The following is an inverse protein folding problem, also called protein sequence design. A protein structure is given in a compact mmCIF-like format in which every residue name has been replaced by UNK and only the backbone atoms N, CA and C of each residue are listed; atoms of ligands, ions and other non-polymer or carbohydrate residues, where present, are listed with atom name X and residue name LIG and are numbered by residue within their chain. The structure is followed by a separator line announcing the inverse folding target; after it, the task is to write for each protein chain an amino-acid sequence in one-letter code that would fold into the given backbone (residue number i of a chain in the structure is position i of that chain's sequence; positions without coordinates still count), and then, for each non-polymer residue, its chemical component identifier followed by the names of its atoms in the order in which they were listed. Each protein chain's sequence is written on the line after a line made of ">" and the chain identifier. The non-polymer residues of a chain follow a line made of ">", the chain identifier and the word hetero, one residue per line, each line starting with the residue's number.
data_IF_908337746588
#
_entry.id   IF_908337746588
#
_cell.length_a   1.000
_cell.length_b   1.000
_cell.length_c   1.000
_cell.angle_alpha   90.00
_cell.angle_beta   90.00
_cell.angle_gamma   90.00
#
_symmetry.space_group_name_H-M   'P 1'
#
loop_
_entity.id
_entity.type
_entity.pdbx_description
1 polymer ?
#
# COMPACT_ATOMS: atom_id res chain seq x y z
N UNK A 1 47.69 -66.66 -3.37
CA UNK A 1 47.98 -64.92 -3.49
C UNK A 1 47.08 -64.82 -4.27
N UNK A 2 46.29 -63.48 -3.34
CA UNK A 2 45.29 -63.19 -2.57
C UNK A 2 44.29 -62.50 -3.55
N UNK A 3 43.24 -63.41 -3.60
CA UNK A 3 41.92 -61.96 -4.63
C UNK A 3 42.06 -60.85 -3.56
N UNK A 4 42.03 -60.01 -4.00
CA UNK A 4 41.17 -58.54 -3.55
C UNK A 4 40.18 -57.86 -5.02
N UNK A 5 38.66 -58.62 -4.80
CA UNK A 5 37.98 -58.00 -5.23
C UNK A 5 37.59 -56.17 -4.92
N UNK A 6 38.13 -55.16 -4.94
CA UNK A 6 37.62 -53.70 -4.26
C UNK A 6 35.97 -53.58 -5.03
N UNK A 7 35.13 -54.17 -4.20
CA UNK A 7 33.61 -53.78 -4.56
C UNK A 7 33.51 -52.09 -4.19
N UNK A 8 33.68 -51.80 -4.94
CA UNK A 8 33.65 -49.93 -4.83
C UNK A 8 32.24 -50.21 -4.25
N UNK A 9 31.54 -49.48 -3.29
CA UNK A 9 30.29 -49.42 -2.97
C UNK A 9 29.37 -48.21 -3.53
N UNK A 10 27.97 -48.83 -4.03
CA UNK A 10 27.27 -47.39 -4.71
C UNK A 10 26.87 -46.92 -2.92
N UNK A 11 27.27 -46.48 -2.06
CA UNK A 11 26.56 -46.30 -1.08
C UNK A 11 26.97 -44.43 -1.05
N UNK A 12 27.85 -43.78 -1.38
CA UNK A 12 28.10 -42.02 -1.84
C UNK A 12 27.88 -41.38 -2.63
N UNK A 13 26.94 -41.87 -3.76
CA UNK A 13 26.16 -40.91 -4.35
C UNK A 13 24.58 -40.57 -4.19
N UNK A 14 23.96 -41.53 -2.86
CA UNK A 14 23.13 -40.98 -2.42
C UNK A 14 23.00 -40.07 -1.59
N UNK A 15 23.90 -40.12 -0.47
CA UNK A 15 24.15 -39.22 0.65
C UNK A 15 24.34 -37.60 -0.05
N UNK A 16 24.43 -37.43 -1.62
CA UNK A 16 24.57 -35.99 -2.09
C UNK A 16 22.97 -35.57 -2.75
N UNK A 17 22.93 -36.61 -2.65
CA UNK A 17 21.05 -36.12 -3.29
C UNK A 17 20.24 -35.48 -2.19
N UNK A 18 20.68 -35.62 -0.93
CA UNK A 18 19.57 -35.43 -0.06
C UNK A 18 20.05 -33.77 0.30
N UNK A 19 21.12 -33.25 0.12
CA UNK A 19 21.87 -32.11 0.97
C UNK A 19 21.31 -30.89 0.03
N UNK A 20 21.19 -31.51 -1.67
CA UNK A 20 20.94 -30.11 -2.55
C UNK A 20 19.14 -29.62 -2.60
N UNK A 21 18.91 -30.85 -2.46
CA UNK A 21 17.19 -30.51 -2.11
C UNK A 21 16.15 -30.32 -1.10
N UNK A 22 17.38 -29.07 -0.16
CA UNK A 22 17.39 -28.78 1.07
C UNK A 22 17.26 -27.15 1.02
N UNK A 23 17.88 -26.76 0.51
CA UNK A 23 18.15 -24.95 0.14
C UNK A 23 17.60 -24.80 -1.14
N UNK A 24 16.03 -25.69 -1.80
CA UNK A 24 15.39 -24.80 -2.84
C UNK A 24 13.84 -24.70 -2.16
N UNK A 25 13.82 -25.28 -0.76
CA UNK A 25 12.75 -25.08 -0.08
C UNK A 25 12.26 -24.10 0.57
N UNK A 26 13.07 -23.37 0.83
CA UNK A 26 13.63 -22.14 1.99
C UNK A 26 12.99 -20.95 0.96
N UNK A 27 12.95 -20.77 -0.16
CA UNK A 27 12.39 -19.32 -0.62
C UNK A 27 11.04 -19.18 -0.87
N UNK A 28 10.25 -19.71 -1.12
CA UNK A 28 8.62 -19.47 -1.33
C UNK A 28 7.29 -19.65 -0.39
N UNK A 29 8.10 -18.81 0.89
CA UNK A 29 7.45 -18.18 1.90
C UNK A 29 6.93 -16.84 1.60
N UNK A 30 7.58 -16.17 0.81
CA UNK A 30 6.91 -14.82 0.87
C UNK A 30 5.45 -14.73 0.35
N UNK A 31 4.65 -14.43 1.64
CA UNK A 31 3.23 -14.23 1.27
C UNK A 31 3.14 -12.93 0.74
N UNK A 32 2.09 -12.80 -0.30
CA UNK A 32 2.26 -11.64 -0.82
C UNK A 32 0.77 -10.71 0.32
N UNK A 33 1.49 -9.88 0.64
CA UNK A 33 0.70 -9.11 1.08
C UNK A 33 -0.10 -8.71 -0.10
N UNK A 34 -1.33 -8.57 0.10
CA UNK A 34 -2.41 -7.86 -1.01
C UNK A 34 -2.00 -6.43 -0.91
N UNK A 35 -1.36 -5.43 -1.56
CA UNK A 35 -1.11 -4.28 -1.85
C UNK A 35 -2.19 -3.31 -1.79
N UNK A 36 -2.61 -3.25 -1.08
CA UNK A 36 -3.94 -2.15 -1.20
C UNK A 36 -3.44 -1.09 -2.10
N UNK A 37 -3.85 -0.86 -3.04
CA UNK A 37 -3.43 -0.21 -4.34
C UNK A 37 -3.81 1.33 -3.68
N UNK A 38 -2.81 2.29 -3.15
CA UNK A 38 -3.14 3.38 -2.43
C UNK A 38 -4.00 4.11 -2.96
N UNK A 39 -4.95 5.08 -2.66
CA UNK A 39 -5.69 5.69 -3.69
C UNK A 39 -5.02 6.94 -3.56
N UNK A 40 -4.79 7.99 -4.15
CA UNK A 40 -4.32 9.38 -4.77
C UNK A 40 -5.82 10.13 -4.77
N UNK A 41 -5.50 11.30 -4.00
CA UNK A 41 -6.37 12.34 -3.90
C UNK A 41 -5.87 13.60 -4.59
N UNK A 42 -6.42 14.66 -4.65
CA UNK A 42 -5.61 15.93 -5.10
C UNK A 42 -6.41 17.29 -4.51
N UNK A 43 -5.54 18.18 -4.42
CA UNK A 43 -5.98 19.42 -3.66
C UNK A 43 -5.48 20.12 -4.13
N UNK A 44 -6.27 21.70 -5.08
CA UNK A 44 -5.36 22.37 -5.71
C UNK A 44 -5.60 23.89 -4.36
N UNK A 45 -4.15 24.28 -4.99
CA UNK A 45 -4.44 26.25 -4.39
C UNK A 45 -4.04 26.80 -5.34
N UNK A 46 -5.63 27.65 -5.32
CA UNK A 46 -5.81 28.47 -6.21
C UNK A 46 -7.32 29.74 -5.56
N UNK A 47 -6.48 30.93 -5.62
CA UNK A 47 -7.75 32.11 -5.29
C UNK A 47 -7.44 32.26 -3.91
N UNK A 48 -6.45 31.83 -3.11
CA UNK A 48 -5.86 31.63 -1.80
C UNK A 48 -6.71 31.07 -0.77
N UNK A 49 -7.20 29.94 -1.74
CA UNK A 49 -7.63 29.01 -1.04
C UNK A 49 -7.63 27.25 -1.59
N UNK A 50 -7.54 26.47 -0.61
CA UNK A 50 -7.56 24.79 -1.18
C UNK A 50 -9.02 24.20 -1.42
N UNK A 51 -8.55 23.61 -2.26
CA UNK A 51 -10.17 22.96 -2.89
C UNK A 51 -9.83 21.09 -3.11
N UNK A 52 -10.35 20.67 -2.72
CA UNK A 52 -11.69 20.77 -2.25
C UNK A 52 -11.42 21.19 -0.81
N UNK A 53 -12.25 22.28 0.32
CA UNK A 53 -11.78 22.86 1.79
C UNK A 53 -11.99 21.75 2.50
N UNK A 54 -12.22 20.94 2.34
CA UNK A 54 -12.76 19.66 2.92
C UNK A 54 -12.50 18.49 2.36
N UNK A 55 -11.52 17.77 2.33
CA UNK A 55 -11.53 16.17 2.13
C UNK A 55 -11.85 15.52 2.74
N UNK A 56 -12.34 13.90 2.10
CA UNK A 56 -12.79 12.69 3.03
C UNK A 56 -11.82 11.64 2.25
N UNK A 57 -10.90 10.85 2.88
CA UNK A 57 -10.28 9.50 2.49
C UNK A 57 -9.94 8.61 3.18
N UNK A 58 -9.82 7.45 2.65
CA UNK A 58 -9.48 6.31 3.52
C UNK A 58 -7.83 5.91 4.00
N UNK A 59 -7.39 5.68 5.38
CA UNK A 59 -5.96 5.50 6.06
C UNK A 59 -5.41 4.87 4.84
N UNK A 60 -4.15 4.94 3.99
CA UNK A 60 -3.28 4.66 3.29
C UNK A 60 -3.32 4.96 2.10
N UNK A 61 -4.24 6.47 2.24
CA UNK A 61 -4.43 6.94 0.81
C UNK A 61 -3.50 8.15 0.92
N UNK A 62 -3.40 8.79 -0.36
CA UNK A 62 -2.34 9.64 -0.81
C UNK A 62 -3.05 10.81 -1.00
N UNK A 63 -2.51 12.07 -0.70
CA UNK A 63 -2.77 13.13 -1.22
C UNK A 63 -2.04 13.80 -1.74
N UNK A 64 -2.44 14.70 -2.79
CA UNK A 64 -1.23 15.46 -3.59
C UNK A 64 -1.62 16.86 -3.84
N UNK A 65 -1.36 18.09 -2.83
CA UNK A 65 -1.11 19.83 -3.28
C UNK A 65 -0.09 19.72 -4.35
N UNK A 66 -1.10 20.55 -4.96
CA UNK A 66 -0.88 21.21 -6.13
C UNK A 66 -1.23 23.07 -6.43
N UNK A 67 0.04 24.00 -6.60
CA UNK A 67 -0.34 25.36 -6.57
C UNK A 67 -0.65 25.56 -8.28
N UNK A 68 -1.72 25.94 -8.34
CA UNK A 68 -2.18 26.87 -9.44
C UNK A 68 -1.94 28.11 -9.63
N UNK A 69 -2.05 29.13 -8.38
CA UNK A 69 -1.45 30.24 -7.68
C UNK A 69 -0.61 30.54 -8.21
N UNK A 70 -0.38 32.10 -8.28
CA UNK A 70 1.03 33.01 -8.45
C UNK A 70 1.25 33.22 -7.35
N UNK A 71 0.97 33.32 -6.29
CA UNK A 71 1.02 33.06 -5.16
C UNK A 71 2.00 31.93 -4.62
N UNK A 72 3.08 31.66 -3.31
CA UNK A 72 3.67 30.75 -3.15
C UNK A 72 2.83 30.52 -1.74
N UNK A 73 3.02 28.69 -1.71
CA UNK A 73 1.72 28.21 -0.86
C UNK A 73 2.40 27.11 -0.34
N UNK A 74 2.06 26.70 0.67
CA UNK A 74 2.70 25.62 1.63
C UNK A 74 0.85 25.24 2.56
N UNK A 75 1.87 24.02 3.31
CA UNK A 75 0.79 23.04 3.45
C UNK A 75 0.89 22.58 5.36
N UNK A 76 0.79 23.49 6.26
CA UNK A 76 1.45 22.71 7.43
C UNK A 76 0.02 22.64 8.35
N UNK A 77 0.12 21.83 9.24
CA UNK A 77 -1.40 21.01 9.93
C UNK A 77 -1.34 21.66 10.98
N UNK A 78 -2.55 22.49 11.43
CA UNK A 78 -3.06 23.14 12.75
C UNK A 78 -3.28 22.42 14.13
N UNK A 79 -4.08 20.64 13.98
CA UNK A 79 -4.45 20.25 14.09
C UNK A 79 -4.51 18.69 13.83
N UNK A 80 -4.37 17.91 14.57
CA UNK A 80 -4.97 16.25 14.19
C UNK A 80 -4.11 15.35 14.84
N UNK A 81 -3.73 13.72 14.43
CA UNK A 81 -2.90 12.60 14.89
C UNK A 81 -1.59 12.62 14.75
N UNK A 82 -1.04 13.60 13.81
CA UNK A 82 0.45 13.51 13.33
C UNK A 82 0.63 15.06 12.62
N UNK A 83 1.65 15.91 13.35
CA UNK A 83 2.36 17.16 12.03
C UNK A 83 2.41 16.24 10.68
N UNK A 84 1.90 17.92 9.76
CA UNK A 84 2.69 17.38 8.83
C UNK A 84 3.27 19.27 8.33
N UNK A 85 4.31 19.15 7.76
CA UNK A 85 4.63 20.86 7.05
C UNK A 85 5.15 20.41 5.43
N UNK A 86 4.67 20.93 4.65
CA UNK A 86 5.13 20.86 3.51
C UNK A 86 6.43 21.63 2.92
N UNK A 87 7.30 21.93 1.96
CA UNK A 87 8.14 23.08 1.62
C UNK A 87 7.22 23.87 1.11
N UNK A 88 7.41 25.22 0.99
CA UNK A 88 6.97 26.22 -0.06
C UNK A 88 7.26 26.16 -1.52
N UNK A 89 5.75 25.85 -2.37
CA UNK A 89 5.37 25.22 -3.63
C UNK A 89 4.65 26.79 -4.57
N UNK A 90 5.99 26.89 -5.20
CA UNK A 90 5.94 27.46 -6.60
C UNK A 90 4.42 27.50 -7.18
N UNK A 91 3.97 28.10 -8.27
CA UNK A 91 3.61 28.09 -9.07
C UNK A 91 3.66 26.37 -10.02
N UNK A 92 2.50 25.71 -10.25
CA UNK A 92 2.95 24.45 -10.90
C UNK A 92 3.63 23.66 -10.07
N UNK A 93 4.12 23.81 -8.64
CA UNK A 93 4.84 23.15 -7.67
C UNK A 93 3.80 22.20 -7.21
N UNK A 94 4.21 20.84 -6.74
CA UNK A 94 3.48 19.87 -6.10
C UNK A 94 4.14 19.11 -4.61
N UNK A 95 3.31 18.56 -4.32
CA UNK A 95 3.54 17.98 -2.94
C UNK A 95 2.97 16.47 -2.62
N UNK A 96 3.04 15.56 -2.20
CA UNK A 96 2.10 14.27 -1.67
C UNK A 96 2.68 14.15 -0.35
N UNK A 97 1.51 13.76 0.62
CA UNK A 97 1.70 13.04 1.57
C UNK A 97 0.59 11.75 1.88
N UNK A 98 1.23 10.59 2.32
CA UNK A 98 0.44 9.38 2.66
C UNK A 98 -0.26 9.39 4.09
N UNK A 99 -1.49 9.17 4.52
CA UNK A 99 -2.15 9.55 5.62
C UNK A 99 -2.69 7.92 6.73
N UNK A 100 -1.84 7.92 7.19
CA UNK A 100 -2.12 6.17 7.60
C UNK A 100 -3.15 6.37 8.46
N UNK A 101 -3.00 7.40 9.56
CA UNK A 101 -3.71 7.46 11.14
C UNK A 101 -5.18 7.61 10.55
N UNK A 102 -5.59 7.12 11.23
CA UNK A 102 -7.55 7.80 10.80
C UNK A 102 -7.46 8.94 12.27
N UNK A 103 -8.59 10.23 11.15
CA UNK A 103 -8.58 11.02 12.02
C UNK A 103 -9.09 12.38 11.19
N UNK A 104 -9.27 13.40 11.75
CA UNK A 104 -9.47 14.72 11.21
C UNK A 104 -8.43 15.62 11.76
N UNK A 105 -7.79 16.54 10.15
CA UNK A 105 -6.82 16.97 10.50
C UNK A 105 -7.32 18.43 10.13
N UNK A 106 -6.70 19.43 10.57
CA UNK A 106 -6.96 21.01 10.06
C UNK A 106 -5.53 21.33 9.95
N UNK A 107 -5.73 22.17 8.89
CA UNK A 107 -4.46 22.45 8.04
C UNK A 107 -4.22 24.12 7.45
N UNK A 108 -3.63 24.72 7.19
CA UNK A 108 -3.31 26.05 7.14
C UNK A 108 -1.96 26.51 6.19
N UNK A 109 -2.05 27.52 5.11
CA UNK A 109 -0.92 28.29 4.45
C UNK A 109 -0.23 29.09 5.26
N UNK A 110 0.91 28.63 5.95
CA UNK A 110 1.65 29.53 6.95
C UNK A 110 1.25 30.82 6.83
N UNK A 111 1.95 31.78 4.88
CA UNK A 111 2.12 33.18 4.61
C UNK A 111 0.41 33.32 4.50
N UNK A 112 -0.20 32.66 4.46
CA UNK A 112 -1.94 32.88 3.80
C UNK A 112 -2.84 32.92 5.09
N UNK A 113 -2.86 33.31 6.55
CA UNK A 113 -3.87 32.68 8.02
C UNK A 113 -5.25 32.64 7.44
N UNK A 114 -5.88 33.06 6.73
CA UNK A 114 -7.15 32.97 6.14
C UNK A 114 -7.30 31.56 5.55
N UNK A 115 -6.29 31.18 4.46
CA UNK A 115 -6.13 29.77 3.91
C UNK A 115 -6.13 28.58 4.77
N UNK A 116 -7.16 28.15 5.08
CA UNK A 116 -7.44 27.20 5.83
C UNK A 116 -8.34 25.79 5.03
N UNK A 117 -8.28 24.67 5.37
CA UNK A 117 -8.79 23.63 4.76
C UNK A 117 -8.91 22.33 6.24
N UNK A 118 -9.67 21.57 5.96
CA UNK A 118 -9.77 20.23 6.64
C UNK A 118 -9.13 18.68 5.93
N UNK A 119 -9.26 17.52 6.45
CA UNK A 119 -8.71 16.24 5.76
C UNK A 119 -9.54 15.40 7.00
N UNK A 120 -10.77 14.59 6.15
CA UNK A 120 -10.71 13.29 7.30
C UNK A 120 -10.58 12.15 6.92
N UNK A 121 -9.76 11.21 8.12
CA UNK A 121 -9.35 10.06 7.38
C UNK A 121 -9.89 9.50 8.08
N UNK A 122 -10.79 8.70 7.07
CA UNK A 122 -11.24 6.83 7.83
C UNK A 122 -10.69 6.03 8.01
N UNK A 123 -10.68 5.03 8.83
CA UNK A 123 -10.28 4.10 9.23
C UNK A 123 -10.16 3.23 7.94
N UNK A 124 -9.28 2.41 7.17
CA UNK A 124 -8.62 1.18 6.28
C UNK A 124 -10.04 0.11 6.99
N UNK A 125 -10.97 -0.42 5.90
CA UNK A 125 -12.13 -1.50 6.11
C UNK A 125 -11.05 -2.14 7.02
N UNK A 126 -10.93 -3.44 7.92
CA UNK A 126 -10.06 -4.47 8.12
C UNK A 126 -9.97 -5.47 6.84
N UNK A 127 -8.69 -5.93 7.06
CA UNK A 127 -8.76 -7.47 5.98
C UNK A 127 -9.92 -8.10 6.50
N UNK A 128 -11.01 -8.21 6.00
CA UNK A 128 -11.92 -9.99 6.52
C UNK A 128 -11.06 -10.69 6.13
N UNK A 129 -10.70 -11.38 7.28
CA UNK A 129 -10.66 -12.76 7.91
C UNK A 129 -11.13 -13.62 7.05
N UNK A 130 -9.89 -13.75 5.67
CA UNK A 130 -10.31 -15.22 4.80
C UNK A 130 -10.62 -16.55 6.05
N UNK A 131 -11.36 -16.78 6.19
CA UNK A 131 -11.89 -18.06 7.10
C UNK A 131 -11.24 -19.03 6.91
N UNK A 132 -10.13 -19.45 7.34
CA UNK A 132 -9.16 -20.87 6.88
C UNK A 132 -10.31 -21.73 7.12
N UNK A 133 -10.73 -22.46 6.23
CA UNK A 133 -11.10 -23.99 7.15
C UNK A 133 -10.54 -24.61 7.99
N UNK A 134 -11.33 -24.17 9.36
CA UNK A 134 -10.59 -24.75 10.55
C UNK A 134 -11.01 -26.16 10.63
N UNK A 135 -10.05 -26.99 10.43
CA UNK A 135 -10.19 -28.66 10.71
C UNK A 135 -10.38 -28.87 12.00
N UNK A 136 -11.51 -28.81 12.52
CA UNK A 136 -12.17 -29.19 13.74
C UNK A 136 -11.78 -30.93 14.00
N UNK A 137 -10.50 -30.70 14.93
CA UNK A 137 -9.75 -32.45 15.37
C UNK A 137 -10.68 -32.38 17.08
N UNK A 138 -11.72 -32.37 17.04
CA UNK A 138 -12.66 -32.36 17.92
C UNK A 138 -12.27 -34.01 18.80
N UNK A 139 -11.29 -33.72 19.66
CA UNK A 139 -10.88 -34.65 20.97
C UNK A 139 -11.55 -34.45 22.36
N UNK A 140 -12.73 -35.01 22.57
CA UNK A 140 -13.43 -35.17 23.26
C UNK A 140 -13.20 -34.53 25.02
N UNK A 141 -14.36 -33.86 25.60
CA UNK A 141 -14.45 -33.42 26.87
C UNK A 141 -15.77 -33.43 27.22
N UNK A 142 -16.09 -34.18 28.08
CA UNK A 142 -17.90 -34.51 28.31
C UNK A 142 -18.04 -33.10 29.64
N UNK A 143 -19.20 -33.11 29.51
CA UNK A 143 -19.75 -31.81 30.24
C UNK A 143 -20.10 -31.86 31.93
N UNK A 144 -20.02 -30.98 32.38
CA UNK A 144 -20.24 -30.63 33.63
C UNK A 144 -21.30 -29.76 34.17
N UNK A 145 -22.46 -30.21 34.71
CA UNK A 145 -23.87 -29.37 34.98
C UNK A 145 -23.89 -27.75 35.63
N UNK A 146 -25.09 -27.18 34.73
CA UNK A 146 -26.38 -26.86 35.61
C UNK A 146 -25.92 -25.71 37.31
N UNK A 147 -26.33 -24.88 37.55
CA UNK A 147 -27.15 -24.10 37.72
C UNK A 147 -27.06 -22.62 38.81
N UNK A 148 -28.26 -21.76 39.25
CA UNK A 148 -28.65 -21.26 38.55
C UNK A 148 -28.57 -19.32 38.53
N UNK A 149 -29.72 -19.07 37.78
CA UNK A 149 -29.91 -17.39 38.04
C UNK A 149 -30.42 -16.31 39.23
N UNK A 150 -29.68 -15.12 39.75
CA UNK A 150 -30.43 -14.28 39.71
C UNK A 150 -30.13 -12.70 39.40
N UNK A 151 -31.30 -12.07 38.77
CA UNK A 151 -31.36 -10.44 38.64
C UNK A 151 -32.21 -9.78 39.75
N UNK A 152 -31.58 -8.76 40.45
CA UNK A 152 -32.84 -7.74 39.91
C UNK A 152 -32.22 -6.07 39.20
N UNK A 153 -33.27 -5.70 38.51
CA UNK A 153 -33.57 -4.12 38.67
C UNK A 153 -34.11 -3.15 39.85
N UNK A 154 -34.50 -2.14 39.79
CA UNK A 154 -33.85 -0.56 39.58
C UNK A 154 -33.72 -0.33 41.28
N UNK A 155 -33.14 0.86 41.25
CA UNK A 155 -33.80 2.05 41.90
C UNK A 155 -33.09 3.76 41.37
N UNK A 156 -34.54 4.53 41.48
CA UNK A 156 -34.48 5.68 40.77
C UNK A 156 -33.91 6.59 42.32
N UNK A 157 -33.30 7.51 41.92
CA UNK A 157 -33.68 8.66 42.63
C UNK A 157 -33.58 10.35 41.61
N UNK A 158 -34.17 11.08 41.96
CA UNK A 158 -35.26 12.28 41.41
C UNK A 158 -34.44 13.55 42.16
N UNK A 159 -34.25 14.47 41.39
CA UNK A 159 -34.69 15.89 41.23
C UNK A 159 -33.84 16.41 42.47
N UNK A 160 -33.04 17.67 42.54
CA UNK A 160 -33.07 19.34 42.79
C UNK A 160 -32.62 19.85 41.62
N UNK A 161 -33.91 20.77 41.68
CA UNK A 161 -34.06 21.80 40.87
C UNK A 161 -33.27 23.60 41.28
N UNK A 162 -32.95 24.51 40.41
CA UNK A 162 -33.62 25.46 40.67
C UNK A 162 -33.21 26.72 39.41
N UNK A 163 -34.07 26.83 39.72
CA UNK A 163 -34.30 28.42 38.52
C UNK A 163 -33.90 29.67 38.61
N UNK A 164 -34.09 30.31 37.35
CA UNK A 164 -34.26 31.67 37.02
C UNK A 164 -33.63 31.75 35.40
N UNK A 165 -34.85 32.27 34.62
CA UNK A 165 -35.24 33.56 34.38
C UNK A 165 -33.93 34.83 34.18
N UNK A 166 -34.11 35.61 32.65
CA UNK A 166 -35.15 35.31 31.33
C UNK A 166 -34.79 36.34 30.08
N UNK A 167 -35.71 36.59 29.35
CA UNK A 167 -35.65 36.93 27.86
C UNK A 167 -35.14 38.47 27.48
N UNK A 168 -34.93 38.23 26.52
CA UNK A 168 -35.07 39.09 24.88
C UNK A 168 -34.15 40.29 25.05
N UNK A 169 -33.39 40.29 23.07
CA UNK A 169 -33.62 41.37 22.65
C UNK A 169 -32.68 41.43 21.83
N UNK A 170 -32.63 40.91 20.31
CA UNK A 170 -33.10 41.29 18.95
C UNK A 170 -32.23 41.48 17.85
N UNK A 171 -33.11 40.92 16.87
CA UNK A 171 -32.94 40.92 15.26
C UNK A 171 -33.01 42.14 14.84
N UNK A 172 -32.68 42.51 13.70
CA UNK A 172 -32.95 42.49 12.67
C UNK A 172 -32.26 42.35 11.08
N UNK A 173 -33.07 41.51 10.64
CA UNK A 173 -33.17 41.92 8.84
C UNK A 173 -31.70 41.71 8.16
N UNK A 174 -31.87 40.56 7.13
CA UNK A 174 -31.92 40.18 6.29
C UNK A 174 -32.05 41.24 5.12
N UNK A 175 -31.58 41.67 3.90
CA UNK A 175 -32.07 40.50 2.59
C UNK A 175 -31.07 40.90 1.62
N UNK A 176 -31.19 41.10 0.29
CA UNK A 176 -30.84 39.68 0.05
C UNK A 176 -30.58 39.88 -2.14
N UNK A 177 -30.02 38.63 -2.59
CA UNK A 177 -29.96 38.30 -4.38
C UNK A 177 -28.65 38.99 -4.78
N UNK A 178 -28.61 38.33 -6.08
CA UNK A 178 -29.27 37.35 -6.70
C UNK A 178 -28.40 37.16 -8.01
N UNK A 179 -27.95 35.87 -8.41
CA UNK A 179 -27.83 35.60 -9.75
C UNK A 179 -27.49 33.74 -9.60
N UNK A 180 -27.75 32.69 -10.10
CA UNK A 180 -28.10 32.25 -11.65
C UNK A 180 -27.30 32.41 -12.50
N UNK A 181 -27.31 31.29 -12.76
CA UNK A 181 -26.53 30.41 -14.55
C UNK A 181 -24.96 30.28 -13.94
N UNK A 182 -24.24 29.06 -14.51
CA UNK A 182 -25.18 27.90 -15.22
C UNK A 182 -24.13 26.44 -14.87
N UNK A 183 -24.74 25.05 -15.15
CA UNK A 183 -23.53 24.28 -15.41
C UNK A 183 -23.01 24.85 -16.83
N UNK A 184 -21.53 23.91 -17.03
CA UNK A 184 -20.83 23.65 -18.15
C UNK A 184 -21.04 22.02 -18.34
N UNK A 185 -21.54 21.31 -19.17
CA UNK A 185 -21.35 20.36 -19.74
C UNK A 185 -19.83 19.99 -19.86
N UNK A 186 -19.42 18.15 -20.13
CA UNK A 186 -18.45 17.58 -20.07
C UNK A 186 -18.24 17.75 -21.71
N UNK A 187 -17.43 18.70 -21.79
CA UNK A 187 -16.69 18.72 -23.40
C UNK A 187 -15.37 17.78 -23.48
N UNK A 188 -15.06 17.02 -23.84
CA UNK A 188 -14.02 15.76 -24.36
C UNK A 188 -13.99 17.27 -25.45
N UNK A 189 -12.11 17.57 -25.42
CA UNK A 189 -11.49 17.34 -26.47
C UNK A 189 -9.89 17.25 -26.60
N UNK A 190 -9.72 16.62 -27.59
CA UNK A 190 -8.47 16.18 -28.07
C UNK A 190 -7.24 16.97 -27.97
N UNK A 191 -6.04 16.28 -27.41
CA UNK A 191 -4.40 16.15 -28.21
C UNK A 191 -4.39 17.66 -28.39
N UNK A 192 -3.35 17.98 -27.76
CA UNK A 192 -2.40 18.80 -28.16
C UNK A 192 -0.74 18.56 -27.29
N UNK A 193 0.01 17.24 -28.54
CA UNK A 193 1.55 17.24 -28.14
C UNK A 193 1.69 17.93 -27.74
N UNK A 194 2.37 17.94 -26.59
CA UNK A 194 4.09 18.22 -26.09
C UNK A 194 5.01 17.37 -25.99
N UNK A 195 5.83 17.48 -26.40
CA UNK A 195 6.72 16.18 -26.46
C UNK A 195 7.86 16.94 -25.02
N UNK A 196 7.39 15.91 -23.93
CA UNK A 196 8.12 16.07 -22.90
C UNK A 196 9.03 14.48 -22.98
N UNK A 197 10.41 14.50 -22.82
CA UNK A 197 10.85 12.70 -22.94
C UNK A 197 10.20 12.20 -21.44
N UNK A 198 9.26 11.44 -21.51
CA UNK A 198 8.90 10.42 -20.50
C UNK A 198 9.81 9.53 -20.31
N UNK A 199 10.71 9.47 -19.51
CA UNK A 199 11.43 7.83 -19.26
C UNK A 199 9.92 7.02 -18.84
N UNK A 200 9.96 6.31 -20.11
CA UNK A 200 8.69 5.52 -20.07
C UNK A 200 8.47 4.21 -19.01
N UNK A 201 7.44 4.69 -18.13
CA UNK A 201 7.64 3.93 -16.83
C UNK A 201 7.74 2.13 -17.48
N UNK A 202 8.83 1.59 -16.94
CA UNK A 202 9.19 0.31 -17.62
C UNK A 202 8.02 -0.98 -16.89
N UNK A 203 7.71 -1.28 -17.91
CA UNK A 203 6.18 -2.54 -17.65
C UNK A 203 6.95 -3.84 -17.06
N UNK A 204 6.25 -3.45 -15.68
CA UNK A 204 6.96 -4.94 -14.76
C UNK A 204 6.93 -6.18 -15.32
N UNK A 205 6.19 -6.20 -16.41
CA UNK A 205 5.65 -7.74 -17.27
C UNK A 205 7.08 -7.95 -17.93
N UNK A 206 7.58 -6.30 -18.73
CA UNK A 206 8.52 -6.97 -19.61
C UNK A 206 9.93 -7.02 -18.98
N UNK A 207 10.02 -6.32 -17.35
CA UNK A 207 11.27 -6.50 -16.46
C UNK A 207 11.39 -8.49 -16.42
N UNK A 208 10.04 -8.84 -16.03
CA UNK A 208 9.82 -9.72 -15.53
C UNK A 208 10.43 -10.79 -16.62
N UNK A 209 9.47 -10.80 -17.76
CA UNK A 209 9.54 -11.35 -18.98
C UNK A 209 11.59 -11.24 -19.55
N UNK A 210 12.13 -10.70 -19.69
CA UNK A 210 13.51 -10.26 -19.57
C UNK A 210 14.59 -10.73 -18.82
N UNK A 211 14.14 -10.77 -17.70
CA UNK A 211 14.83 -11.18 -16.55
C UNK A 211 14.62 -13.17 -16.71
N UNK A 212 13.61 -13.41 -16.75
CA UNK A 212 13.38 -15.11 -17.17
C UNK A 212 13.97 -15.43 -18.42
N UNK A 213 14.06 -14.54 -19.31
CA UNK A 213 15.43 -15.06 -20.24
C UNK A 213 16.70 -15.02 -20.19
N UNK A 214 16.80 -13.89 -19.56
CA UNK A 214 18.14 -13.65 -19.31
C UNK A 214 18.67 -14.99 -18.54
N UNK A 215 18.03 -15.40 -17.30
CA UNK A 215 18.04 -16.98 -16.86
C UNK A 215 18.40 -18.01 -17.35
N UNK A 216 17.25 -18.12 -18.04
CA UNK A 216 16.83 -19.23 -19.15
C UNK A 216 18.54 -19.35 -20.24
N UNK A 217 19.01 -18.03 -20.79
CA UNK A 217 20.01 -18.12 -21.47
C UNK A 217 21.09 -18.17 -20.78
N UNK A 218 21.44 -17.88 -19.42
CA UNK A 218 22.49 -18.10 -18.75
C UNK A 218 22.76 -19.41 -18.00
N UNK A 219 21.42 -20.60 -17.77
CA UNK A 219 21.51 -21.77 -17.71
C UNK A 219 22.35 -22.66 -19.15
N UNK A 220 21.59 -22.41 -20.12
CA UNK A 220 21.78 -23.34 -21.12
C UNK A 220 23.39 -22.96 -21.58
N UNK A 221 23.98 -21.73 -21.23
CA UNK A 221 25.43 -21.77 -21.12
C UNK A 221 26.52 -22.11 -20.45
N UNK A 222 25.83 -21.79 -19.04
CA UNK A 222 26.04 -23.42 -18.61
C UNK A 222 25.98 -24.78 -18.14
N UNK A 223 24.71 -25.39 -18.97
CA UNK A 223 25.05 -26.41 -19.31
C UNK A 223 25.44 -26.94 -20.80
N UNK A 224 25.76 -26.01 -21.64
CA UNK A 224 26.93 -26.33 -23.02
C UNK A 224 28.01 -26.29 -22.54
N UNK A 225 28.52 -24.86 -21.61
CA UNK A 225 30.16 -25.12 -21.04
C UNK A 225 30.75 -26.21 -20.63
N UNK A 226 29.92 -27.24 -19.63
CA UNK A 226 30.27 -28.81 -19.21
C UNK A 226 30.51 -29.86 -20.59
N UNK A 227 30.03 -29.42 -21.84
CA UNK A 227 30.01 -30.62 -22.42
C UNK A 227 31.01 -30.32 -23.24
N UNK A 228 32.25 -29.62 -22.75
CA UNK A 228 33.12 -29.15 -23.66
C UNK A 228 34.63 -29.96 -23.39
N UNK A 229 34.34 -30.41 -22.25
CA UNK A 229 36.01 -31.22 -21.91
C UNK A 229 35.99 -33.10 -21.59
N UNK A 230 35.11 -33.55 -22.68
CA UNK A 230 35.41 -34.87 -23.00
C UNK A 230 34.99 -35.24 -24.97
N UNK A 231 36.58 -35.20 -25.15
CA UNK A 231 37.03 -35.55 -26.62
C UNK A 231 38.40 -35.25 -26.79
N UNK A 232 39.35 -35.60 -26.39
CA UNK A 232 40.72 -35.75 -26.85
C UNK A 232 41.67 -36.62 -25.92
N UNK A 233 41.18 -37.55 -26.58
CA UNK A 233 42.60 -38.81 -26.58
C UNK A 233 41.66 -39.82 -27.46
N UNK A 234 42.25 -40.25 -28.11
CA UNK A 234 42.43 -41.17 -28.93
C UNK A 234 43.34 -40.81 -30.50
N UNK A 235 44.27 -41.55 -30.77
CA UNK A 235 45.54 -41.33 -31.93
C UNK A 235 46.39 -42.25 -31.33
N UNK A 236 45.99 -43.64 -31.52
CA UNK A 236 47.31 -44.17 -31.69
C UNK A 236 48.20 -44.27 -33.13
N UNK A 237 49.12 -45.18 -33.12
CA UNK A 237 49.84 -45.55 -33.96
C UNK A 237 50.12 -47.16 -33.97
N UNK A 238 49.81 -47.54 -35.15
CA UNK A 238 50.30 -49.60 -34.85
C UNK A 238 51.66 -49.57 -35.07
N UNK A 239 52.22 -50.36 -35.26
CA UNK A 239 53.74 -50.83 -35.23
C UNK A 239 53.93 -51.33 -36.82
N UNK A 240 54.85 -51.27 -37.43
CA UNK A 240 55.68 -51.88 -38.66
C UNK A 240 55.76 -53.28 -38.93
N UNK A 241 55.85 -53.34 -40.75
CA UNK A 241 56.51 -54.56 -41.33
C UNK A 241 57.95 -54.59 -40.73
#
# INVERSE_FOLDING_TARGET
>A
MDRLTARLRPARTVRLLLAGMLLVGAVTFLATRPAHAATSYRVVMSGYAFSPRVLTITAGSTVTWVNEDQAPHDVKTTSGPEPIHSPMLSKGGAWSHTFTLPGTYGYVCTVHPGMTAGLVVKAAAAPTPTTQPATHQHTGSLPAAAQPAQSPAPTAHAAHGRTAAAPSSGSPAASPAAAAAAAPTQQAAAAAESTASAARPLDPLLLLAGVVAGVAVLCLLLVGSRSGTAGARDGGTPSSN
#
